data_IF_620406511682
#
_entry.id   IF_620406511682
#
_cell.length_a   1.000
_cell.length_b   1.000
_cell.length_c   1.000
_cell.angle_alpha   90.00
_cell.angle_beta   90.00
_cell.angle_gamma   90.00
#
_symmetry.space_group_name_H-M   'P 1'
#
loop_
_entity.id
_entity.type
_entity.pdbx_description
1 polymer ?
#
# COMPACT_ATOMS: atom_id res chain seq x y z
N UNK A 1 10.13 20.00 -21.95
CA UNK A 1 10.60 20.63 -20.45
C UNK A 1 9.81 20.16 -19.59
N UNK A 2 9.81 18.80 -18.80
CA UNK A 2 9.03 18.21 -18.05
C UNK A 2 8.46 19.37 -17.17
N UNK A 3 6.80 19.49 -16.32
CA UNK A 3 6.63 20.09 -15.22
C UNK A 3 7.29 19.35 -14.07
N UNK A 4 8.12 20.39 -13.69
CA UNK A 4 9.03 19.47 -12.12
C UNK A 4 7.66 19.72 -10.93
N UNK A 5 7.29 18.21 -11.10
CA UNK A 5 5.85 18.50 -9.79
C UNK A 5 6.37 19.09 -8.53
N UNK A 6 5.09 19.38 -8.33
CA UNK A 6 5.05 20.38 -6.59
C UNK A 6 5.36 18.99 -5.42
N UNK A 7 6.09 19.31 -5.05
CA UNK A 7 6.29 18.38 -4.22
C UNK A 7 5.57 19.39 -2.54
N UNK A 8 4.48 18.51 -2.32
CA UNK A 8 3.56 18.88 -0.91
C UNK A 8 3.79 18.39 0.37
N UNK A 9 4.33 19.45 0.71
CA UNK A 9 4.83 19.08 1.94
C UNK A 9 3.88 18.43 3.56
N UNK A 10 2.22 19.03 2.73
CA UNK A 10 1.21 18.45 3.54
C UNK A 10 1.19 17.32 4.40
N UNK A 11 1.56 16.34 2.68
CA UNK A 11 1.25 14.85 2.85
C UNK A 11 2.34 14.29 3.87
N UNK A 12 3.13 14.43 3.79
CA UNK A 12 4.06 13.99 4.81
C UNK A 12 3.72 14.44 6.49
N UNK A 13 3.18 15.47 6.28
CA UNK A 13 2.57 16.13 8.01
C UNK A 13 1.31 14.85 7.85
N UNK A 14 0.62 15.00 7.36
CA UNK A 14 -0.60 13.85 7.27
C UNK A 14 -0.26 12.20 7.69
N UNK A 15 1.10 12.31 6.79
CA UNK A 15 1.68 10.79 6.96
C UNK A 15 2.34 10.67 8.24
N UNK A 16 2.81 11.03 8.82
CA UNK A 16 4.03 11.85 9.85
C UNK A 16 2.24 11.57 11.28
N UNK A 17 1.58 11.88 11.04
CA UNK A 17 0.13 11.74 11.99
C UNK A 17 -0.18 10.62 11.65
N UNK A 18 -0.45 9.82 10.96
CA UNK A 18 -1.34 8.56 10.48
C UNK A 18 -0.41 7.46 11.11
N UNK A 19 1.04 7.73 11.16
CA UNK A 19 1.90 6.57 12.26
C UNK A 19 1.69 6.54 13.47
N UNK A 20 1.44 7.80 14.04
CA UNK A 20 1.47 8.27 15.05
C UNK A 20 0.17 7.81 15.57
N UNK A 21 -1.45 7.64 15.03
CA UNK A 21 -2.10 7.28 15.52
C UNK A 21 -2.26 6.05 15.44
N UNK A 22 -0.93 5.39 14.38
CA UNK A 22 -1.63 3.75 14.18
C UNK A 22 -0.48 3.10 15.41
N UNK A 23 0.40 4.24 15.54
CA UNK A 23 1.55 3.68 16.71
C UNK A 23 1.17 3.38 18.16
N UNK A 24 -0.05 4.82 18.69
CA UNK A 24 -0.94 4.74 19.90
C UNK A 24 -1.56 4.00 19.93
N UNK A 25 -2.49 3.24 18.67
CA UNK A 25 -3.73 2.20 19.09
C UNK A 25 -2.28 1.10 19.67
N UNK A 26 -1.64 0.75 18.81
CA UNK A 26 -0.59 -0.47 18.73
C UNK A 26 -0.47 -0.67 20.33
N UNK A 27 0.26 0.28 20.92
CA UNK A 27 0.65 0.96 22.32
C UNK A 27 -0.56 0.58 23.37
N UNK A 28 -2.06 0.79 22.59
CA UNK A 28 -3.08 0.84 24.09
C UNK A 28 -3.59 2.15 24.22
N UNK A 29 -2.66 3.31 23.73
CA UNK A 29 -3.13 4.30 24.42
C UNK A 29 -4.52 4.61 24.63
N UNK A 30 -5.32 5.31 25.90
CA UNK A 30 -6.51 5.66 26.25
C UNK A 30 -7.46 6.24 24.94
N UNK A 31 -6.65 7.50 24.99
CA UNK A 31 -6.81 8.81 23.47
C UNK A 31 -7.35 8.00 22.08
N UNK A 32 -6.37 6.88 21.81
CA UNK A 32 -6.12 6.61 20.65
C UNK A 32 -6.68 5.36 19.99
N UNK A 33 -7.72 4.95 20.40
CA UNK A 33 -8.70 3.78 20.22
C UNK A 33 -8.97 3.59 18.85
N UNK A 34 -9.69 4.89 18.18
CA UNK A 34 -9.57 4.71 17.04
C UNK A 34 -8.62 5.03 15.88
N UNK A 35 -7.05 5.13 16.36
CA UNK A 35 -6.02 5.01 15.72
C UNK A 35 -5.32 3.76 14.56
N UNK A 36 -5.91 2.95 14.20
CA UNK A 36 -6.34 2.49 13.49
C UNK A 36 -7.38 3.17 11.97
N UNK A 37 -7.87 4.01 12.44
CA UNK A 37 -7.90 4.93 11.02
C UNK A 37 -6.68 5.60 10.23
N UNK A 38 -5.49 5.36 11.23
CA UNK A 38 -4.20 6.02 10.39
C UNK A 38 -3.82 5.12 9.25
N UNK A 39 -4.68 3.55 9.29
CA UNK A 39 -4.35 2.82 8.18
C UNK A 39 -4.96 3.09 6.87
N UNK A 40 -6.62 3.28 7.07
CA UNK A 40 -7.21 4.40 5.79
C UNK A 40 -6.80 5.57 5.61
N UNK A 41 -5.94 6.43 6.19
CA UNK A 41 -5.21 7.78 5.75
C UNK A 41 -4.10 7.31 4.81
N UNK A 42 -3.44 6.45 5.33
CA UNK A 42 -2.28 6.12 3.91
C UNK A 42 -2.88 5.37 3.02
N UNK A 43 -3.94 4.36 3.07
CA UNK A 43 -4.86 4.35 1.70
C UNK A 43 -5.00 5.29 0.35
N UNK A 44 -5.76 6.28 1.43
CA UNK A 44 -6.51 7.30 0.54
C UNK A 44 -5.17 8.22 0.00
N UNK A 45 -3.68 8.45 1.15
CA UNK A 45 -2.62 9.21 0.38
C UNK A 45 -2.28 8.55 -0.55
N UNK A 46 -1.66 7.19 -1.02
CA UNK A 46 -1.43 6.59 -1.60
C UNK A 46 -2.41 6.45 -3.11
N UNK A 47 -3.78 6.50 -2.76
CA UNK A 47 -4.44 6.40 -3.93
C UNK A 47 -3.90 7.85 -4.45
N UNK A 48 -4.42 8.76 -3.72
CA UNK A 48 -4.07 10.07 -4.53
C UNK A 48 -2.81 10.30 -5.17
N UNK A 49 -1.38 9.77 -4.31
CA UNK A 49 -0.79 10.05 -5.13
C UNK A 49 -0.25 9.04 -6.31
N UNK A 50 -0.42 7.89 -6.36
CA UNK A 50 -0.49 7.31 -7.41
C UNK A 50 -1.46 7.79 -8.54
N UNK A 51 -2.44 8.06 -8.50
CA UNK A 51 -3.29 8.64 -9.15
C UNK A 51 -2.98 9.75 -10.39
N UNK A 52 -2.41 10.78 -9.20
CA UNK A 52 -1.39 12.23 -10.02
C UNK A 52 -0.26 11.74 -10.48
N UNK A 53 0.65 10.72 -10.32
CA UNK A 53 1.83 9.98 -10.88
C UNK A 53 1.50 10.02 -12.22
N UNK A 54 0.27 8.71 -12.27
CA UNK A 54 -0.35 8.45 -13.30
C UNK A 54 -0.72 8.98 -14.49
N UNK A 55 -1.60 10.32 -13.78
CA UNK A 55 -2.36 11.16 -14.80
C UNK A 55 -1.53 12.08 -15.69
N UNK A 56 -0.27 12.64 -14.47
CA UNK A 56 0.62 13.38 -15.10
C UNK A 56 1.57 12.50 -16.47
N UNK A 57 1.55 11.21 -15.97
CA UNK A 57 2.76 10.44 -17.22
C UNK A 57 1.56 10.20 -18.24
N UNK A 58 0.21 10.39 -18.36
CA UNK A 58 -0.38 10.15 -19.57
C UNK A 58 -0.23 11.64 -20.27
N UNK A 59 -0.49 12.69 -19.29
CA UNK A 59 -0.31 14.21 -19.98
C UNK A 59 1.02 14.59 -20.65
N UNK A 60 1.71 13.87 -20.29
CA UNK A 60 3.57 14.11 -21.00
C UNK A 60 4.04 13.42 -21.93
N UNK A 61 3.47 12.18 -21.93
CA UNK A 61 3.86 10.87 -23.04
C UNK A 61 2.34 10.74 -23.50
N UNK A 62 1.62 10.81 -23.35
CA UNK A 62 0.29 10.07 -23.60
C UNK A 62 -0.19 8.84 -23.73
N UNK A 63 0.51 7.85 -22.58
CA UNK A 63 0.30 6.94 -22.18
C UNK A 63 1.30 6.61 -21.28
N UNK A 64 0.89 5.45 -20.59
CA UNK A 64 1.39 4.92 -18.83
C UNK A 64 2.75 3.98 -19.26
N UNK A 65 3.59 4.06 -18.87
CA UNK A 65 4.85 3.15 -19.23
C UNK A 65 4.61 2.28 -17.64
N UNK A 66 3.96 1.23 -17.70
CA UNK A 66 3.39 0.26 -16.38
C UNK A 66 4.63 -0.32 -16.16
N UNK A 67 5.90 -0.71 -16.94
CA UNK A 67 7.15 -1.57 -16.32
C UNK A 67 7.83 -0.88 -15.89
N UNK A 68 8.08 0.92 -16.18
CA UNK A 68 8.98 1.77 -15.06
C UNK A 68 8.30 1.95 -14.03
N UNK A 69 6.88 1.84 -14.48
CA UNK A 69 6.03 2.54 -12.72
C UNK A 69 6.31 0.97 -12.07
N UNK A 70 6.22 0.17 -12.48
CA UNK A 70 6.13 -1.45 -11.00
C UNK A 70 7.60 -1.49 -10.89
N UNK A 71 8.57 -1.17 -11.77
CA UNK A 71 10.49 -1.17 -11.46
C UNK A 71 10.35 -0.09 -10.51
N UNK A 72 10.24 1.03 -10.32
CA UNK A 72 9.91 2.31 -9.36
C UNK A 72 9.44 1.73 -7.87
N UNK A 73 8.31 0.83 -7.76
CA UNK A 73 7.87 0.82 -6.86
C UNK A 73 8.58 -0.99 -6.20
N UNK A 74 8.80 -1.50 -6.99
CA UNK A 74 9.45 -2.84 -6.46
C UNK A 74 10.84 -2.44 -6.13
N UNK A 75 11.68 -1.76 -6.74
CA UNK A 75 12.90 -1.29 -5.67
C UNK A 75 12.70 -0.51 -4.42
N UNK A 76 11.45 0.23 -4.59
CA UNK A 76 11.37 0.85 -3.16
C UNK A 76 10.56 0.00 -1.79
N UNK A 77 10.10 -0.88 -2.36
CA UNK A 77 9.01 -1.76 -1.22
C UNK A 77 9.82 -2.58 -1.16
N UNK A 78 10.35 -3.98 -1.60
CA UNK A 78 10.96 -4.69 -1.77
C UNK A 78 12.20 -4.65 -0.67
N UNK A 79 12.96 -4.09 -0.91
CA UNK A 79 14.11 -4.26 0.10
C UNK A 79 13.44 -3.77 1.56
N UNK A 80 12.90 -2.88 1.79
CA UNK A 80 12.27 -2.15 3.00
C UNK A 80 11.49 -3.26 3.53
N UNK A 81 10.71 -4.65 2.92
CA UNK A 81 10.11 -5.48 3.26
C UNK A 81 10.76 -6.94 3.61
N UNK A 82 12.02 -6.84 2.96
CA UNK A 82 12.85 -8.45 3.19
C UNK A 82 13.70 -7.86 4.29
N UNK A 83 14.16 -6.56 4.57
CA UNK A 83 15.02 -6.21 5.52
C UNK A 83 13.96 -6.53 6.44
N UNK A 84 13.09 -5.70 7.22
CA UNK A 84 11.66 -5.68 8.29
C UNK A 84 11.96 -7.30 8.24
N UNK A 85 11.39 -8.72 7.40
CA UNK A 85 10.99 -9.87 7.30
C UNK A 85 12.13 -10.50 8.04
N UNK A 86 13.24 -10.45 7.41
CA UNK A 86 14.35 -10.95 7.87
C UNK A 86 14.83 -10.63 9.81
N UNK A 87 14.66 -9.21 9.89
CA UNK A 87 15.00 -8.48 10.98
C UNK A 87 13.88 -9.47 11.97
N UNK A 88 12.32 -9.64 11.68
CA UNK A 88 11.31 -9.98 12.27
C UNK A 88 11.38 -11.61 13.05
N UNK A 89 12.07 -12.38 11.76
CA UNK A 89 12.08 -13.36 11.97
C UNK A 89 13.40 -13.97 12.87
N UNK A 90 14.48 -12.95 12.86
CA UNK A 90 15.52 -13.38 13.69
C UNK A 90 14.97 -12.89 14.94
N UNK A 91 14.56 -11.66 15.16
CA UNK A 91 13.83 -11.50 16.56
C UNK A 91 13.46 -12.39 17.17
N UNK A 92 12.41 -13.09 16.42
CA UNK A 92 11.62 -14.20 16.57
C UNK A 92 11.70 -15.28 17.06
N UNK A 93 12.86 -15.48 16.24
CA UNK A 93 13.81 -17.60 16.55
C UNK A 93 14.20 -16.88 17.90
N UNK A 94 14.84 -15.60 18.47
CA UNK A 94 15.37 -15.73 19.91
C UNK A 94 14.56 -15.24 20.90
N UNK A 95 13.59 -15.00 20.76
CA UNK A 95 12.55 -14.14 21.67
C UNK A 95 11.63 -15.36 22.22
N UNK A 96 11.08 -15.80 21.13
CA UNK A 96 9.80 -17.09 21.02
C UNK A 96 9.79 -17.60 20.50
N UNK A 97 9.71 -19.40 20.60
CA UNK A 97 9.51 -20.40 19.28
C UNK A 97 8.23 -20.11 18.93
N UNK A 98 6.84 -20.39 19.58
CA UNK A 98 5.80 -20.06 18.93
C UNK A 98 5.61 -19.05 17.92
N UNK A 99 6.23 -17.42 17.87
CA UNK A 99 6.14 -16.22 17.63
C UNK A 99 7.06 -16.51 16.21
N UNK A 100 8.07 -17.33 16.49
CA UNK A 100 9.06 -17.37 15.20
C UNK A 100 8.30 -18.93 14.18
N UNK A 101 7.48 -19.84 15.08
CA UNK A 101 6.76 -20.57 13.87
C UNK A 101 6.14 -19.98 12.80
N UNK A 102 5.11 -18.95 13.67
CA UNK A 102 4.03 -18.25 13.24
C UNK A 102 4.29 -17.41 12.09
N UNK A 103 5.59 -16.86 12.33
CA UNK A 103 6.22 -15.88 11.46
C UNK A 103 6.87 -16.80 10.52
N UNK A 104 7.37 -17.81 10.39
CA UNK A 104 8.00 -18.19 9.18
C UNK A 104 6.53 -18.93 8.68
N UNK A 105 5.33 -19.27 8.88
CA UNK A 105 4.08 -19.83 8.51
C UNK A 105 3.82 -18.51 7.48
N UNK A 106 3.61 -17.37 7.91
CA UNK A 106 3.14 -16.02 7.33
C UNK A 106 4.22 -15.00 6.64
N UNK A 107 5.41 -15.84 6.48
CA UNK A 107 6.58 -15.25 5.97
C UNK A 107 6.69 -14.36 4.36
N UNK A 108 6.20 -15.72 3.31
CA UNK A 108 5.99 -16.07 2.41
C UNK A 108 4.81 -15.17 2.00
N UNK A 109 4.03 -15.33 2.46
CA UNK A 109 2.35 -14.19 2.25
C UNK A 109 2.71 -12.83 2.29
N UNK A 110 3.59 -12.56 3.27
CA UNK A 110 3.94 -11.04 3.59
C UNK A 110 4.92 -10.51 2.69
N UNK A 111 5.90 -11.35 2.45
CA UNK A 111 6.88 -10.56 1.38
C UNK A 111 6.16 -10.73 0.00
N UNK A 112 5.46 -11.99 -0.17
CA UNK A 112 4.61 -11.78 -1.86
C UNK A 112 3.77 -11.18 -2.20
N UNK A 113 3.41 -10.14 -1.15
CA UNK A 113 2.20 -9.18 -0.85
C UNK A 113 0.43 -9.65 -0.97
N UNK A 114 0.48 -11.24 -0.13
CA UNK A 114 -0.72 -11.50 -0.24
C UNK A 114 -1.29 -12.09 0.86
N UNK A 115 -0.53 -10.93 2.01
CA UNK A 115 -0.91 -11.66 3.53
C UNK A 115 -2.40 -11.70 3.91
N UNK A 116 -3.14 -10.50 3.48
CA UNK A 116 -4.40 -10.04 3.14
C UNK A 116 -5.70 -11.58 3.29
N UNK A 117 -4.90 -11.99 1.76
CA UNK A 117 -5.88 -13.52 1.43
C UNK A 117 -5.49 -14.13 2.57
N UNK A 118 -3.82 -14.54 2.57
CA UNK A 118 -3.76 -15.98 3.18
C UNK A 118 -4.27 -15.43 4.80
N UNK A 119 -4.65 -14.54 5.56
CA UNK A 119 -5.19 -14.28 6.66
C UNK A 119 -6.82 -14.64 6.68
N UNK A 120 -7.26 -14.55 5.70
CA UNK A 120 -8.87 -15.02 4.92
C UNK A 120 -8.71 -16.44 5.20
N UNK A 121 -8.22 -16.47 4.34
CA UNK A 121 -8.19 -18.29 4.44
C UNK A 121 -7.69 -19.29 5.76
N UNK A 122 -6.74 -18.67 6.37
CA UNK A 122 -6.98 -19.20 7.76
C UNK A 122 -7.48 -19.18 8.92
N UNK A 123 -8.68 -17.97 8.47
CA UNK A 123 -9.54 -17.46 9.44
C UNK A 123 -8.62 -17.05 10.45
N UNK A 124 -7.84 -16.07 10.59
CA UNK A 124 -7.34 -15.41 11.37
C UNK A 124 -8.29 -14.13 11.30
N UNK A 125 -8.78 -13.69 12.67
CA UNK A 125 -9.21 -12.67 12.72
C UNK A 125 -8.07 -11.41 13.46
N UNK A 126 -8.03 -10.46 12.69
CA UNK A 126 -7.30 -8.79 13.06
C UNK A 126 -7.47 -8.55 14.42
N UNK A 127 -9.14 -8.64 15.07
CA UNK A 127 -9.20 -7.94 16.27
C UNK A 127 -9.59 -9.41 17.27
N UNK A 128 -9.58 -10.30 17.16
CA UNK A 128 -9.83 -11.33 18.04
C UNK A 128 -8.98 -12.39 18.34
N UNK A 129 -7.65 -12.40 17.81
CA UNK A 129 -6.40 -13.08 17.74
C UNK A 129 -6.37 -14.00 18.94
N UNK A 130 -7.27 -15.26 19.49
CA UNK A 130 -6.92 -15.96 20.53
C UNK A 130 -5.51 -16.33 20.57
N UNK A 131 -4.39 -15.95 21.37
CA UNK A 131 -3.19 -16.00 21.63
C UNK A 131 -2.07 -15.16 21.16
N UNK A 132 -1.04 -15.82 21.08
CA UNK A 132 -0.19 -14.91 20.67
C UNK A 132 0.15 -14.78 19.26
N UNK A 133 -0.28 -13.71 18.28
CA UNK A 133 -0.44 -13.21 17.11
C UNK A 133 0.63 -13.63 16.34
N UNK A 134 0.41 -13.83 14.96
CA UNK A 134 1.89 -13.28 13.99
C UNK A 134 2.76 -12.28 14.22
N UNK A 135 3.98 -12.34 14.04
CA UNK A 135 4.25 -10.42 13.84
C UNK A 135 4.22 -10.19 12.66
N UNK A 136 3.48 -10.81 11.35
CA UNK A 136 3.53 -10.11 10.39
C UNK A 136 1.68 -9.88 10.05
N UNK A 137 1.51 -10.34 11.15
CA UNK A 137 -0.21 -10.22 11.11
C UNK A 137 -0.81 -8.99 10.66
N UNK A 138 0.06 -7.49 10.90
CA UNK A 138 0.33 -6.04 10.60
C UNK A 138 0.02 -5.45 8.50
N UNK A 139 1.26 -6.97 8.14
CA UNK A 139 1.36 -6.66 6.74
C UNK A 139 0.25 -7.41 5.80
N UNK A 140 -1.24 -7.40 6.24
CA UNK A 140 -2.28 -7.51 5.46
C UNK A 140 -2.64 -6.03 4.74
N UNK A 141 -2.67 -5.08 5.35
CA UNK A 141 -2.46 -3.31 4.85
C UNK A 141 -1.26 -3.07 3.82
N UNK A 142 -0.01 -3.43 3.86
CA UNK A 142 0.93 -3.66 3.02
C UNK A 142 0.57 -4.68 1.72
N UNK A 143 -0.30 -6.02 2.13
CA UNK A 143 -0.33 -6.48 0.98
C UNK A 143 -1.62 -5.83 0.02
N UNK A 144 -2.43 -5.34 1.06
CA UNK A 144 -3.40 -4.32 -0.21
C UNK A 144 -3.17 -3.10 -1.09
N UNK A 145 -2.24 -2.57 -0.19
CA UNK A 145 -1.43 -1.69 -1.11
C UNK A 145 -0.67 -1.97 -2.31
N UNK A 146 -0.10 -2.93 -2.20
CA UNK A 146 0.80 -4.17 -3.11
C UNK A 146 -0.38 -3.81 -4.22
N UNK A 147 -1.28 -4.59 -3.65
CA UNK A 147 -2.50 -5.34 -5.03
C UNK A 147 -2.65 -3.85 -5.61
N UNK A 148 -3.19 -2.71 -5.16
CA UNK A 148 -3.75 -1.91 -5.49
C UNK A 148 -2.49 -1.14 -6.67
N UNK A 149 -1.19 -1.20 -6.40
CA UNK A 149 -0.55 -0.77 -7.27
C UNK A 149 -0.39 -1.17 -8.42
N UNK A 150 -0.51 -3.03 -8.17
CA UNK A 150 -0.82 -3.97 -9.99
C UNK A 150 -1.53 -3.48 -10.04
N UNK A 151 -2.64 -3.73 -9.83
CA UNK A 151 -4.18 -3.63 -10.67
C UNK A 151 -4.71 -2.11 -10.61
N UNK A 152 -4.60 -0.82 -10.57
CA UNK A 152 -4.80 0.53 -10.65
C UNK A 152 -3.97 0.88 -11.87
N UNK A 153 -2.65 0.59 -12.31
CA UNK A 153 -2.47 1.42 -13.11
C UNK A 153 -3.09 0.51 -14.76
N UNK A 154 -3.25 -0.67 -14.45
CA UNK A 154 -3.73 -1.44 -15.57
C UNK A 154 -5.65 -0.47 -16.09
N UNK A 155 -6.05 -0.44 -14.74
CA UNK A 155 -7.22 -0.32 -14.94
C UNK A 155 -7.73 0.90 -15.79
N UNK A 156 -6.56 1.67 -15.22
CA UNK A 156 -6.34 3.55 -15.70
C UNK A 156 -6.23 3.32 -16.78
N UNK A 157 -5.06 2.75 -17.40
CA UNK A 157 -4.85 2.50 -18.80
C UNK A 157 -5.69 2.36 -19.62
N UNK A 158 -6.55 0.79 -19.15
CA UNK A 158 -8.03 0.68 -20.30
C UNK A 158 -8.72 1.92 -20.22
N UNK A 159 -9.29 2.56 -19.42
CA UNK A 159 -10.10 3.56 -19.15
C UNK A 159 -9.88 4.56 -20.23
N UNK A 160 -8.00 5.09 -20.25
CA UNK A 160 -7.72 6.18 -21.05
C UNK A 160 -7.51 5.59 -22.32
N UNK A 161 -7.68 4.59 -22.89
CA UNK A 161 -6.90 3.92 -24.18
C UNK A 161 -8.93 4.10 -24.69
N UNK A 162 -9.81 3.53 -23.99
CA UNK A 162 -11.23 3.55 -24.36
C UNK A 162 -11.72 4.62 -24.52
N UNK A 163 -11.44 5.92 -23.77
CA UNK A 163 -12.04 7.09 -23.77
C UNK A 163 -11.17 7.99 -24.72
N UNK A 164 -9.88 7.22 -24.72
CA UNK A 164 -9.11 8.12 -26.57
C UNK A 164 -9.79 7.66 -27.91
N UNK A 165 -10.28 6.68 -27.46
CA UNK A 165 -10.69 5.93 -29.00
C UNK A 165 -12.22 6.55 -29.11
N UNK A 166 -12.71 7.17 -28.34
CA UNK A 166 -13.87 7.82 -28.41
C UNK A 166 -13.76 9.32 -28.51
N UNK A 167 -12.66 9.65 -28.72
CA UNK A 167 -12.40 11.46 -29.17
C UNK A 167 -11.50 11.96 -28.38
N UNK A 168 -10.39 12.66 -28.30
CA UNK A 168 -9.50 13.20 -27.60
C UNK A 168 -10.06 14.29 -26.67
N UNK A 169 -11.07 14.92 -26.59
CA UNK A 169 -11.76 15.79 -25.80
C UNK A 169 -12.32 15.38 -24.41
N UNK A 170 -12.74 14.11 -24.87
CA UNK A 170 -13.30 13.18 -23.63
C UNK A 170 -12.23 12.49 -22.71
N UNK A 171 -11.20 12.47 -23.41
CA UNK A 171 -10.33 11.32 -22.97
C UNK A 171 -9.44 11.68 -20.98
N UNK A 172 -9.19 13.48 -21.53
CA UNK A 172 -8.73 13.81 -20.20
C UNK A 172 -9.96 14.32 -19.41
N UNK A 173 -11.11 14.39 -19.57
CA UNK A 173 -12.28 14.58 -18.86
C UNK A 173 -12.47 13.12 -17.59
N UNK A 174 -12.35 11.62 -18.80
CA UNK A 174 -12.89 10.37 -17.82
C UNK A 174 -11.52 10.28 -17.02
N UNK A 175 -10.50 10.43 -17.25
CA UNK A 175 -9.12 10.16 -16.71
C UNK A 175 -9.79 10.96 -14.88
N UNK A 176 -9.86 12.26 -14.89
CA UNK A 176 -10.24 13.49 -13.73
C UNK A 176 -11.20 13.14 -12.79
N UNK A 177 -12.49 12.04 -13.51
CA UNK A 177 -13.14 11.82 -13.12
C UNK A 177 -13.00 10.15 -12.30
N UNK A 178 -11.96 9.35 -12.82
CA UNK A 178 -11.80 8.17 -12.41
C UNK A 178 -10.89 8.54 -11.37
N UNK A 179 -9.67 9.51 -11.47
CA UNK A 179 -9.21 9.42 -10.25
C UNK A 179 -9.75 10.25 -9.21
N UNK A 180 -10.67 11.04 -8.84
CA UNK A 180 -11.96 11.77 -7.84
C UNK A 180 -12.79 11.17 -6.96
N UNK A 181 -12.98 10.16 -7.66
CA UNK A 181 -13.94 8.89 -6.70
C UNK A 181 -13.37 7.92 -6.32
#
# INVERSE_FOLDING_TARGET
>A
MGKKRRYITGLDGIRAIAVIMVLAYHLKLALFKSGFLGVTVFFVLSGYLITGILISEVEEEGTIDLKNFWLRRIRRLVPAVMSMAVVIIFVSAVVNRVIFTKGCKDFLASVLGFNNWWQIFNKVSYFEAAGVPSPFTHCWSLAIETQFYLIYPLILLGIYKLVKSRGEGRAKRGLLFAGVT
#
